data_IF_176853863801
#
_entry.id   IF_176853863801
#
_cell.length_a   1.000
_cell.length_b   1.000
_cell.length_c   1.000
_cell.angle_alpha   90.00
_cell.angle_beta   90.00
_cell.angle_gamma   90.00
#
_symmetry.space_group_name_H-M   'P 1'
#
loop_
_entity.id
_entity.type
_entity.pdbx_description
1 polymer ?
#
# COMPACT_ATOMS: atom_id res chain seq x y z
N UNK A 1 -37.46 59.38 -79.10
CA UNK A 1 -36.07 59.18 -79.21
C UNK A 1 -35.25 58.01 -78.54
N UNK A 2 -34.51 56.96 -78.41
CA UNK A 2 -33.39 56.41 -77.53
C UNK A 2 -33.91 56.30 -75.98
N UNK A 3 -34.41 55.29 -75.21
CA UNK A 3 -33.79 54.03 -75.43
C UNK A 3 -32.18 53.58 -74.58
N UNK A 4 -32.38 52.90 -73.31
CA UNK A 4 -31.40 53.10 -72.13
C UNK A 4 -31.56 52.58 -71.00
N UNK A 5 -31.97 51.17 -71.60
CA UNK A 5 -32.14 49.96 -70.61
C UNK A 5 -30.61 49.58 -70.12
N UNK A 6 -30.42 49.85 -68.67
CA UNK A 6 -29.48 48.42 -68.05
C UNK A 6 -29.86 47.60 -66.88
N UNK A 7 -30.52 46.92 -67.00
CA UNK A 7 -30.45 45.46 -65.92
C UNK A 7 -29.18 45.84 -64.82
N UNK A 8 -29.46 45.30 -63.76
CA UNK A 8 -28.12 45.35 -62.84
C UNK A 8 -28.44 44.70 -61.81
N UNK A 9 -28.83 42.92 -61.64
CA UNK A 9 -29.23 42.38 -60.76
C UNK A 9 -28.35 42.65 -59.49
N UNK A 10 -28.44 42.50 -58.31
CA UNK A 10 -28.29 42.10 -57.33
C UNK A 10 -28.87 41.81 -56.37
N UNK A 11 -29.47 39.99 -55.85
CA UNK A 11 -28.76 39.58 -54.78
C UNK A 11 -29.22 39.40 -53.46
N UNK A 12 -30.67 39.10 -53.33
CA UNK A 12 -30.76 38.30 -51.97
C UNK A 12 -30.48 38.33 -50.48
N UNK A 13 -31.79 39.01 -49.81
CA UNK A 13 -32.16 38.79 -48.65
C UNK A 13 -31.45 37.65 -48.09
N UNK A 14 -30.24 37.41 -46.88
CA UNK A 14 -30.72 36.53 -45.93
C UNK A 14 -29.50 37.43 -45.07
N UNK A 15 -29.68 38.33 -44.10
CA UNK A 15 -29.13 38.45 -42.95
C UNK A 15 -29.34 37.26 -41.89
N UNK A 16 -28.97 36.27 -41.67
CA UNK A 16 -28.61 35.03 -41.12
C UNK A 16 -28.32 36.17 -39.40
N UNK A 17 -29.73 36.30 -38.41
CA UNK A 17 -29.42 36.26 -37.35
C UNK A 17 -28.76 34.99 -36.92
N UNK A 18 -27.02 35.28 -36.40
CA UNK A 18 -26.39 34.31 -35.95
C UNK A 18 -26.28 34.19 -34.39
N UNK A 19 -27.72 33.51 -34.07
CA UNK A 19 -27.68 33.19 -32.77
C UNK A 19 -26.55 33.17 -31.68
N UNK A 20 -25.80 34.09 -31.09
CA UNK A 20 -24.99 34.08 -30.35
C UNK A 20 -25.10 33.59 -29.04
N UNK A 21 -25.38 32.51 -28.85
CA UNK A 21 -25.81 32.46 -27.25
C UNK A 21 -24.69 32.26 -26.64
N UNK A 22 -24.66 33.74 -26.03
CA UNK A 22 -23.34 33.83 -25.14
C UNK A 22 -23.87 33.02 -24.08
N UNK A 23 -23.08 32.19 -23.62
CA UNK A 23 -23.03 31.71 -22.06
C UNK A 23 -22.38 32.94 -21.31
N UNK A 24 -24.14 33.30 -20.99
CA UNK A 24 -23.53 34.62 -19.41
C UNK A 24 -23.42 33.70 -18.47
N UNK A 25 -21.47 33.75 -17.96
CA UNK A 25 -21.30 32.87 -16.79
C UNK A 25 -21.61 34.09 -15.66
N UNK A 26 -22.06 35.19 -16.03
CA UNK A 26 -22.39 36.03 -14.99
C UNK A 26 -23.16 36.05 -13.22
N UNK A 27 -23.93 34.82 -13.37
CA UNK A 27 -24.50 34.39 -12.29
C UNK A 27 -23.38 33.78 -11.10
N UNK A 28 -22.72 33.96 -10.32
CA UNK A 28 -22.01 33.51 -9.50
C UNK A 28 -22.28 32.55 -8.40
N UNK A 29 -23.75 31.88 -8.61
CA UNK A 29 -24.40 30.85 -8.14
C UNK A 29 -23.86 29.57 -9.38
N UNK A 30 -24.05 29.75 -10.54
CA UNK A 30 -23.47 28.76 -11.36
C UNK A 30 -22.13 28.00 -11.26
N UNK A 31 -21.09 29.40 -11.11
CA UNK A 31 -20.06 29.04 -10.80
C UNK A 31 -19.80 27.89 -9.09
N UNK A 32 -20.42 28.81 -8.04
CA UNK A 32 -20.34 27.94 -6.87
C UNK A 32 -20.71 26.69 -7.12
N UNK A 33 -21.96 26.46 -7.97
CA UNK A 33 -22.57 25.03 -8.35
C UNK A 33 -21.46 24.15 -9.21
N UNK A 34 -20.93 24.99 -9.95
CA UNK A 34 -20.15 23.75 -10.47
C UNK A 34 -18.47 23.55 -9.57
N UNK A 35 -18.06 24.23 -8.61
CA UNK A 35 -16.85 24.23 -7.79
C UNK A 35 -17.46 22.99 -7.27
N UNK A 36 -18.88 23.15 -6.07
CA UNK A 36 -19.47 22.08 -5.64
C UNK A 36 -19.62 20.93 -5.93
N UNK A 37 -20.27 20.93 -7.26
CA UNK A 37 -20.13 19.87 -8.03
C UNK A 37 -18.47 18.72 -8.06
N UNK A 38 -18.14 19.70 -8.74
CA UNK A 38 -16.37 18.83 -8.53
C UNK A 38 -16.17 18.64 -7.33
N UNK A 39 -15.83 19.17 -6.56
CA UNK A 39 -15.47 18.84 -5.05
C UNK A 39 -16.56 17.37 -4.37
N UNK A 40 -17.57 17.03 -4.98
CA UNK A 40 -18.13 16.39 -4.22
C UNK A 40 -17.82 15.50 -6.12
N UNK A 41 -17.77 15.06 -6.80
CA UNK A 41 -17.05 14.40 -7.27
C UNK A 41 -15.76 13.99 -6.89
N UNK A 42 -15.11 14.37 -6.72
CA UNK A 42 -13.70 14.48 -6.55
C UNK A 42 -13.70 13.56 -5.26
N UNK A 43 -14.38 14.21 -4.05
CA UNK A 43 -14.49 13.27 -2.68
C UNK A 43 -15.25 12.08 -2.91
N UNK A 44 -16.45 11.94 -3.93
CA UNK A 44 -16.76 10.95 -4.04
C UNK A 44 -15.88 9.70 -5.07
N UNK A 45 -15.21 10.15 -5.86
CA UNK A 45 -14.25 9.40 -6.64
C UNK A 45 -13.29 8.67 -5.68
N UNK A 46 -12.65 9.28 -4.72
CA UNK A 46 -12.10 9.19 -3.72
C UNK A 46 -12.42 8.08 -2.71
N UNK A 47 -13.85 8.16 -2.81
CA UNK A 47 -14.81 7.20 -1.57
C UNK A 47 -14.99 5.82 -2.45
N UNK A 48 -15.38 6.02 -3.75
CA UNK A 48 -15.35 4.60 -4.36
C UNK A 48 -14.25 4.11 -5.23
N UNK A 49 -13.17 5.08 -4.92
CA UNK A 49 -11.89 4.15 -5.79
C UNK A 49 -10.97 4.50 -4.96
N UNK A 50 -10.72 4.39 -3.73
CA UNK A 50 -9.65 4.13 -2.72
C UNK A 50 -8.42 3.70 -3.35
N UNK A 51 -8.49 2.78 -3.99
CA UNK A 51 -6.96 1.81 -4.32
C UNK A 51 -7.31 1.59 -6.09
N UNK A 52 -7.50 1.99 -7.02
CA UNK A 52 -6.62 1.52 -8.42
C UNK A 52 -5.43 1.35 -8.20
N UNK A 53 -5.28 0.26 -8.59
CA UNK A 53 -3.94 -0.27 -7.95
C UNK A 53 -2.35 0.26 -9.48
N UNK A 54 -2.95 1.05 -9.98
CA UNK A 54 -2.12 2.49 -10.47
C UNK A 54 -0.94 3.09 -9.62
N UNK A 55 -1.11 3.12 -8.72
CA UNK A 55 -0.13 3.61 -7.81
C UNK A 55 0.28 3.32 -6.46
N UNK A 56 0.68 1.73 -6.64
CA UNK A 56 1.28 0.64 -6.01
C UNK A 56 2.91 1.73 -6.69
N UNK A 57 3.67 1.57 -5.22
CA UNK A 57 5.31 2.11 -5.71
C UNK A 57 6.13 0.64 -5.70
N UNK A 58 5.58 -0.26 -4.83
CA UNK A 58 6.44 -1.51 -4.31
C UNK A 58 5.05 -2.91 -4.26
N UNK A 59 5.41 -3.98 -5.06
CA UNK A 59 4.53 -4.87 -4.76
C UNK A 59 5.65 -5.83 -4.68
N UNK A 60 5.52 -6.80 -3.42
CA UNK A 60 5.83 -7.94 -3.21
C UNK A 60 4.67 -9.46 -3.02
N UNK A 61 5.04 -10.40 -3.85
CA UNK A 61 4.88 -11.80 -3.79
C UNK A 61 5.05 -12.83 -2.88
N UNK A 62 3.58 -13.23 -1.86
CA UNK A 62 4.01 -14.46 -0.54
C UNK A 62 3.60 -15.56 -1.31
N UNK A 63 4.39 -16.68 -1.39
CA UNK A 63 3.93 -17.75 -2.10
C UNK A 63 4.17 -18.75 -0.80
N UNK A 64 4.10 -20.31 -1.75
CA UNK A 64 4.09 -21.26 -0.48
C UNK A 64 5.73 -21.51 -0.06
N UNK A 65 6.63 -21.18 -0.90
CA UNK A 65 8.37 -20.99 -0.85
C UNK A 65 8.39 -19.69 0.75
N UNK A 66 7.41 -19.24 0.81
CA UNK A 66 7.85 -18.25 1.88
C UNK A 66 7.67 -19.37 3.47
N UNK A 67 6.81 -20.47 3.35
CA UNK A 67 6.42 -21.14 4.69
C UNK A 67 7.81 -21.66 5.16
N UNK A 68 8.55 -22.39 4.37
CA UNK A 68 9.95 -22.61 4.56
C UNK A 68 10.66 -22.21 4.83
N UNK A 69 11.43 -20.75 4.61
CA UNK A 69 12.32 -19.78 4.90
C UNK A 69 11.67 -19.17 6.04
N UNK A 70 10.04 -18.65 6.28
CA UNK A 70 9.54 -18.53 7.81
C UNK A 70 9.89 -19.40 8.65
N UNK A 71 9.68 -20.41 8.86
CA UNK A 71 10.17 -21.97 9.84
C UNK A 71 11.63 -21.74 9.82
N UNK A 72 12.35 -21.62 8.82
CA UNK A 72 14.04 -21.31 9.61
C UNK A 72 14.10 -20.51 9.89
N UNK A 73 14.18 -18.94 9.30
CA UNK A 73 14.36 -17.87 10.14
C UNK A 73 13.62 -17.92 11.29
N UNK A 74 12.20 -18.45 11.83
CA UNK A 74 11.72 -18.13 13.47
C UNK A 74 12.65 -19.38 14.14
N UNK A 75 13.19 -20.56 13.47
CA UNK A 75 13.64 -21.66 14.15
C UNK A 75 15.34 -20.79 14.95
N UNK A 76 15.65 -19.70 13.70
CA UNK A 76 17.32 -19.28 14.21
C UNK A 76 16.77 -18.35 15.37
N UNK A 77 16.08 -17.29 14.85
CA UNK A 77 15.44 -16.56 15.93
C UNK A 77 15.39 -17.26 17.55
N UNK A 78 14.47 -18.58 17.47
CA UNK A 78 14.55 -19.31 18.73
C UNK A 78 15.42 -19.45 19.33
N UNK A 79 16.34 -20.19 18.55
CA UNK A 79 17.58 -20.50 18.68
C UNK A 79 18.60 -19.30 19.18
N UNK A 80 19.17 -18.41 18.52
CA UNK A 80 19.33 -17.52 18.78
C UNK A 80 19.25 -15.97 20.49
N UNK A 81 17.77 -16.35 20.70
CA UNK A 81 16.98 -15.94 21.93
C UNK A 81 16.72 -17.00 22.46
N UNK A 82 17.08 -18.26 22.47
CA UNK A 82 17.06 -19.03 23.56
C UNK A 82 15.68 -19.25 23.80
N UNK A 83 15.12 -19.47 22.98
CA UNK A 83 13.27 -20.08 23.26
C UNK A 83 12.36 -18.80 23.74
N UNK A 84 12.75 -17.88 23.94
CA UNK A 84 12.35 -16.61 24.39
C UNK A 84 10.80 -16.21 23.64
N UNK A 85 10.89 -16.78 22.28
CA UNK A 85 9.47 -16.22 20.91
C UNK A 85 8.65 -17.13 21.13
N UNK A 86 7.99 -17.97 22.38
CA UNK A 86 7.37 -19.02 23.32
C UNK A 86 6.82 -19.80 22.11
N UNK A 87 7.29 -20.12 21.33
CA UNK A 87 7.13 -21.53 20.56
C UNK A 87 6.12 -21.29 19.01
N UNK A 88 6.41 -19.92 18.84
CA UNK A 88 6.22 -19.06 17.54
C UNK A 88 6.06 -20.08 16.09
N UNK A 89 7.27 -21.08 15.84
CA UNK A 89 6.81 -21.94 15.09
C UNK A 89 5.57 -22.72 14.88
N UNK A 90 5.31 -22.98 16.16
CA UNK A 90 3.71 -24.30 16.29
C UNK A 90 2.35 -23.16 16.00
N UNK A 91 2.69 -21.77 15.86
CA UNK A 91 1.31 -21.59 15.77
C UNK A 91 1.28 -20.62 14.02
N UNK A 92 2.78 -21.23 12.99
CA UNK A 92 2.39 -20.71 11.87
C UNK A 92 1.39 -21.65 11.23
N UNK A 93 0.68 -21.59 9.91
CA UNK A 93 -0.02 -22.54 9.67
C UNK A 93 0.80 -23.33 8.80
N UNK A 94 0.61 -24.58 8.88
CA UNK A 94 1.47 -25.69 7.68
C UNK A 94 1.40 -25.19 5.98
N UNK A 95 0.27 -24.62 5.45
CA UNK A 95 0.76 -23.44 3.95
C UNK A 95 -0.24 -22.55 4.16
N UNK A 96 0.84 -21.02 3.60
CA UNK A 96 0.77 -19.79 3.93
C UNK A 96 -0.13 -19.70 2.15
N UNK A 97 -1.13 -19.06 2.42
CA UNK A 97 -2.09 -18.82 1.16
C UNK A 97 -1.18 -17.64 0.07
N UNK A 98 -1.20 -18.01 -0.84
CA UNK A 98 -0.68 -16.94 -2.20
C UNK A 98 -1.10 -15.78 -2.00
N UNK A 99 -0.39 -14.93 -1.69
CA UNK A 99 -0.99 -13.31 -1.78
C UNK A 99 -0.02 -12.16 -2.04
N UNK A 100 -0.42 -11.00 -3.28
CA UNK A 100 0.52 -10.14 -3.60
C UNK A 100 0.37 -8.84 -2.29
N UNK A 101 1.16 -8.45 -1.59
CA UNK A 101 1.17 -7.17 -0.62
C UNK A 101 1.74 -6.10 -1.97
N UNK A 102 0.68 -4.82 -2.02
CA UNK A 102 0.98 -3.83 -3.11
C UNK A 102 0.84 -2.37 -1.57
N UNK A 103 2.19 -1.79 -1.94
CA UNK A 103 2.37 -0.96 -0.80
C UNK A 103 1.72 0.41 -1.49
N UNK A 104 1.06 1.28 -0.84
CA UNK A 104 0.68 2.74 -1.20
C UNK A 104 1.10 3.76 -0.36
N UNK A 105 1.03 5.13 -0.65
CA UNK A 105 1.52 6.14 0.07
C UNK A 105 1.63 6.57 1.56
N UNK A 106 0.41 5.56 1.63
CA UNK A 106 -0.34 5.78 3.22
C UNK A 106 -0.98 4.53 3.63
N UNK A 107 -0.43 2.74 2.90
CA UNK A 107 -1.22 2.33 3.28
C UNK A 107 -0.77 0.70 2.56
N UNK A 108 -1.28 -0.46 2.90
CA UNK A 108 -0.82 -1.62 2.33
C UNK A 108 -2.14 -2.22 2.06
N UNK A 109 -2.15 -3.27 1.00
CA UNK A 109 -3.12 -3.79 0.37
C UNK A 109 -2.64 -5.09 -0.01
N UNK A 110 -3.30 -6.37 0.72
CA UNK A 110 -3.02 -7.53 0.08
C UNK A 110 -4.47 -7.99 -1.02
N UNK A 111 -3.74 -8.89 -2.07
CA UNK A 111 -4.62 -9.30 -2.94
C UNK A 111 -4.55 -10.81 -2.85
N UNK A 112 -5.40 -11.63 -2.55
CA UNK A 112 -5.61 -12.94 -2.38
C UNK A 112 -5.91 -13.63 -4.48
N UNK A 113 -5.42 -15.17 -4.56
CA UNK A 113 -5.93 -15.70 -5.63
C UNK A 113 -7.00 -15.34 -5.77
N UNK A 114 -8.28 -15.43 -4.76
CA UNK A 114 -9.59 -15.13 -5.47
C UNK A 114 -10.03 -13.80 -5.80
N UNK A 115 -8.85 -12.85 -6.07
CA UNK A 115 -8.92 -11.82 -6.05
C UNK A 115 -9.76 -10.62 -4.41
N UNK A 116 -10.06 -11.85 -4.08
CA UNK A 116 -10.45 -10.50 -2.39
C UNK A 116 -8.82 -9.81 -1.90
N UNK A 117 -9.38 -8.34 -2.10
CA UNK A 117 -8.84 -7.68 -1.10
C UNK A 117 -8.73 -6.97 0.00
N UNK A 118 -7.69 -7.05 1.17
CA UNK A 118 -7.93 -6.37 2.51
C UNK A 118 -6.51 -5.25 2.50
N UNK A 119 -7.03 -4.07 2.77
CA UNK A 119 -6.79 -3.00 2.76
C UNK A 119 -6.26 -2.13 4.40
N UNK A 120 -4.80 -1.96 4.59
CA UNK A 120 -4.69 -1.34 5.99
C UNK A 120 -4.19 -0.06 5.38
N UNK A 121 -4.78 0.84 6.52
CA UNK A 121 -4.40 2.57 6.05
C UNK A 121 -3.07 2.76 7.22
N UNK A 122 -2.44 3.24 6.84
CA UNK A 122 -1.27 3.75 7.60
C UNK A 122 0.49 4.55 6.92
N UNK A 123 1.28 4.96 7.37
CA UNK A 123 2.20 5.13 7.42
C UNK A 123 3.44 4.36 7.81
N UNK A 124 3.53 3.42 8.54
CA UNK A 124 4.67 2.63 8.71
C UNK A 124 3.69 1.23 8.16
N UNK A 125 4.91 0.61 7.24
CA UNK A 125 4.97 -0.41 6.17
C UNK A 125 5.10 -1.51 6.87
N UNK A 126 5.83 -1.01 8.06
CA UNK A 126 6.58 -2.77 8.83
C UNK A 126 5.24 -3.26 9.49
N UNK A 127 4.94 -2.23 10.64
CA UNK A 127 3.82 -2.36 11.38
C UNK A 127 2.46 -2.85 10.55
N UNK A 128 2.20 -2.22 9.09
CA UNK A 128 1.11 -3.00 8.29
C UNK A 128 1.15 -4.55 8.15
N UNK A 129 2.45 -5.06 7.05
CA UNK A 129 3.02 -6.11 7.07
C UNK A 129 2.75 -6.87 8.68
N UNK A 130 3.80 -6.50 9.46
CA UNK A 130 3.39 -7.19 10.49
C UNK A 130 2.34 -8.01 10.90
N UNK A 131 1.38 -6.30 11.21
CA UNK A 131 -0.16 -6.83 11.75
C UNK A 131 -1.07 -7.67 11.13
N UNK A 132 -0.93 -7.57 9.84
CA UNK A 132 -1.65 -8.34 8.34
C UNK A 132 -1.36 -10.12 9.23
N UNK A 133 0.41 -10.28 8.72
CA UNK A 133 0.90 -11.91 9.32
C UNK A 133 -0.08 -11.88 10.33
N UNK A 134 0.42 -11.25 11.96
CA UNK A 134 -0.41 -11.31 12.94
C UNK A 134 -1.87 -11.96 13.13
N UNK A 135 -2.18 -10.90 12.46
CA UNK A 135 -4.06 -11.47 11.82
C UNK A 135 -4.18 -12.64 11.21
N UNK A 136 -3.31 -13.00 10.01
CA UNK A 136 -3.65 -14.41 9.87
C UNK A 136 -3.15 -15.49 10.11
N UNK A 137 -2.33 -15.15 11.25
CA UNK A 137 -1.91 -16.45 12.22
C UNK A 137 -2.89 -16.52 13.16
N UNK A 138 -3.76 -15.64 13.76
CA UNK A 138 -4.70 -15.48 14.74
C UNK A 138 -5.89 -16.13 14.16
N UNK A 139 -6.26 -15.89 12.94
CA UNK A 139 -7.25 -16.46 11.92
C UNK A 139 -7.28 -17.98 11.95
N UNK A 140 -6.38 -17.88 11.33
CA UNK A 140 -5.39 -19.53 11.52
C UNK A 140 -6.05 -20.61 12.74
N UNK A 141 -5.53 -19.75 13.67
CA UNK A 141 -5.79 -21.00 14.64
C UNK A 141 -6.99 -20.48 15.99
N UNK A 142 -7.78 -19.96 15.35
CA UNK A 142 -9.45 -19.45 15.73
C UNK A 142 -9.45 -18.96 17.02
N UNK A 143 -8.51 -17.80 16.95
CA UNK A 143 -8.28 -17.18 18.33
C UNK A 143 -9.49 -16.47 18.48
N UNK A 144 -9.79 -16.06 20.02
CA UNK A 144 -10.41 -15.40 20.42
C UNK A 144 -10.96 -13.82 20.05
N UNK A 145 -9.34 -13.83 20.01
CA UNK A 145 -9.79 -11.84 19.72
C UNK A 145 -8.68 -11.89 19.01
N UNK A 146 -8.54 -12.02 17.26
CA UNK A 146 -7.61 -11.82 16.86
C UNK A 146 -6.46 -10.39 16.67
N UNK A 147 -7.70 -9.38 17.02
CA UNK A 147 -7.46 -7.86 17.20
C UNK A 147 -6.11 -7.41 18.54
N UNK A 148 -5.99 -8.65 19.48
CA UNK A 148 -5.33 -8.20 20.70
C UNK A 148 -4.34 -9.24 20.55
N UNK A 149 -4.57 -10.43 19.71
CA UNK A 149 -3.05 -10.94 19.01
C UNK A 149 -1.77 -10.34 18.12
N UNK A 150 -2.62 -9.81 17.32
CA UNK A 150 -2.09 -8.30 16.15
C UNK A 150 -1.36 -7.24 17.31
N UNK A 151 -2.01 -6.85 18.10
CA UNK A 151 -1.27 -5.68 18.83
C UNK A 151 0.23 -6.38 19.51
N UNK A 152 -0.10 -7.41 20.60
CA UNK A 152 0.38 -8.12 20.70
C UNK A 152 2.03 -8.65 20.06
N UNK A 153 1.68 -9.12 18.69
CA UNK A 153 2.67 -10.10 17.95
C UNK A 153 3.44 -8.47 17.24
N UNK A 154 2.74 -7.36 16.97
CA UNK A 154 3.93 -6.58 16.41
C UNK A 154 4.45 -5.93 17.68
N UNK A 155 4.36 -5.88 18.74
CA UNK A 155 4.79 -5.20 19.99
C UNK A 155 6.55 -6.28 19.62
N UNK A 156 5.96 -7.75 19.84
CA UNK A 156 7.24 -8.63 20.29
C UNK A 156 7.65 -8.70 19.15
N UNK A 157 7.44 -8.28 17.84
CA UNK A 157 8.16 -8.45 16.48
C UNK A 157 8.76 -7.31 16.27
N UNK A 158 8.69 -5.83 17.07
CA UNK A 158 9.38 -4.31 17.36
C UNK A 158 10.87 -5.26 18.35
N UNK A 159 10.33 -5.89 19.63
CA UNK A 159 11.52 -6.31 20.46
C UNK A 159 12.24 -7.54 20.00
N UNK A 160 11.77 -8.12 19.26
CA UNK A 160 12.75 -9.35 18.85
C UNK A 160 13.68 -8.59 17.74
N UNK A 161 12.85 -7.73 16.74
CA UNK A 161 14.04 -7.06 15.94
C UNK A 161 15.38 -6.42 16.55
N UNK A 162 14.38 -5.80 17.95
CA UNK A 162 15.80 -5.09 18.41
C UNK A 162 16.87 -5.99 19.41
N UNK A 163 16.24 -6.90 19.47
CA UNK A 163 17.48 -8.38 20.46
C UNK A 163 18.12 -8.41 19.05
N UNK A 164 17.90 -8.67 18.08
CA UNK A 164 18.54 -9.44 16.88
C UNK A 164 19.45 -8.63 16.36
N UNK A 165 19.46 -7.44 15.91
CA UNK A 165 20.22 -5.88 15.62
C UNK A 165 21.20 -6.63 16.93
N UNK A 166 20.88 -6.19 18.07
CA UNK A 166 22.15 -5.79 19.20
C UNK A 166 22.64 -7.66 19.07
N UNK A 167 22.22 -8.61 18.94
CA UNK A 167 23.03 -9.92 19.17
C UNK A 167 23.91 -10.04 18.28
N UNK A 168 23.41 -9.74 16.54
CA UNK A 168 24.13 -9.25 15.56
C UNK A 168 25.18 -8.32 15.67
N UNK A 169 25.27 -7.17 16.35
CA UNK A 169 26.35 -5.84 16.61
C UNK A 169 27.26 -6.54 17.62
N UNK A 170 26.99 -6.88 18.73
CA UNK A 170 27.77 -7.93 19.29
C UNK A 170 28.89 -9.22 19.22
N UNK A 171 28.43 -9.72 18.10
CA UNK A 171 29.07 -10.59 17.77
C UNK A 171 29.59 -10.42 16.54
N UNK A 172 29.48 -9.31 15.88
CA UNK A 172 30.80 -8.49 15.01
C UNK A 172 32.00 -8.14 15.55
N UNK A 173 31.48 -7.30 16.66
CA UNK A 173 32.55 -7.05 18.15
C UNK A 173 33.18 -8.08 18.15
N UNK A 174 33.08 -8.59 19.07
CA UNK A 174 33.51 -9.78 19.09
C UNK A 174 34.40 -10.56 17.96
N UNK A 175 33.73 -11.09 16.65
CA UNK A 175 34.44 -11.80 16.14
C UNK A 175 35.75 -10.82 15.39
N UNK A 176 35.83 -9.72 15.70
CA UNK A 176 37.00 -8.55 15.42
C UNK A 176 37.88 -8.27 16.57
N UNK A 177 37.50 -8.55 17.49
CA UNK A 177 38.50 -8.56 18.91
C UNK A 177 39.29 -10.09 18.63
N UNK A 178 38.85 -11.30 18.44
CA UNK A 178 39.54 -12.65 18.54
C UNK A 178 40.61 -12.59 17.26
N UNK A 179 40.84 -11.66 16.19
CA UNK A 179 42.06 -11.42 15.23
C UNK A 179 42.80 -10.76 15.68
N UNK A 180 43.06 -9.68 16.36
CA UNK A 180 44.07 -9.09 17.14
C UNK A 180 45.13 -9.61 17.83
N UNK A 181 44.50 -10.83 18.28
CA UNK A 181 45.77 -11.28 19.92
C UNK A 181 46.24 -12.81 19.42
N UNK A 182 47.02 -12.73 18.40
CA UNK A 182 47.75 -13.87 18.17
C UNK A 182 48.10 -14.61 19.40
N UNK A 183 47.70 -15.38 20.27
CA UNK A 183 47.91 -16.22 21.05
C UNK A 183 49.91 -16.38 21.37
N UNK A 184 50.41 -15.66 22.37
CA UNK A 184 51.71 -16.09 22.75
C UNK A 184 52.15 -17.29 23.10
N UNK A 185 52.84 -18.12 21.78
CA UNK A 185 52.56 -19.49 21.96
C UNK A 185 53.58 -19.86 23.36
N UNK A 186 53.37 -20.42 24.58
CA UNK A 186 54.60 -20.96 25.53
C UNK A 186 55.21 -21.18 24.61
N UNK A 187 56.35 -21.35 25.18
CA UNK A 187 58.12 -21.90 24.63
C UNK A 187 58.19 -23.27 25.68
#
# INVERSE_FOLDING_TARGET
MEFGEKQGTNATTSKKQALGKSCSWSDGRIVKSLFLLIYLCSTLSNLVFPHTHLNSYVTGEVDEFLVPKLHKTINAIEALLQGKTTGLEQMLPETWPHATYDVYFNGLCRVNDDSSTVCYQGTNIEDLIAGDIGLQIAQYNHMENPNAFRREFISTFHEIKQELIYAVESRRFYSSETEICPAERPS
#
